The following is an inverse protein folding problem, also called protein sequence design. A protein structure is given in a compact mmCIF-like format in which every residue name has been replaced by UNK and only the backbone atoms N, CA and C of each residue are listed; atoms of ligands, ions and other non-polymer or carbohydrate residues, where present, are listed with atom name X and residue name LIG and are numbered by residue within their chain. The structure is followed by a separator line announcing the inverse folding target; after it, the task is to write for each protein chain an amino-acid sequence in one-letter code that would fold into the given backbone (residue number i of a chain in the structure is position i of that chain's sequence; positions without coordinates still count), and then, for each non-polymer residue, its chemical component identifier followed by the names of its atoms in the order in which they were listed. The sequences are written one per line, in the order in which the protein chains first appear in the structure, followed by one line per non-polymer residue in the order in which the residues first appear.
data_IF_995819671059
#
_entry.id   IF_995819671059
#
_cell.length_a   1.000
_cell.length_b   1.000
_cell.length_c   1.000
_cell.angle_alpha   90.00
_cell.angle_beta   90.00
_cell.angle_gamma   90.00
#
_symmetry.space_group_name_H-M   'P 1'
#
loop_
_entity.id
_entity.type
_entity.pdbx_description
1 polymer ?
2 non-polymer ?
3 non-polymer ?
4 water ?
#
# COMPACT_ATOMS: atom_id res chain seq x y z
N UNK A 10 9.22 4.19 16.41
CA UNK A 10 9.92 3.90 15.13
C UNK A 10 9.27 2.83 14.28
N UNK A 11 9.25 3.13 13.00
CA UNK A 11 8.79 2.21 11.97
C UNK A 11 9.91 1.19 11.84
N UNK A 12 9.55 -0.11 11.90
CA UNK A 12 10.61 -1.12 11.86
C UNK A 12 11.38 -1.18 10.53
N UNK A 13 12.64 -1.57 10.64
CA UNK A 13 13.48 -1.87 9.50
C UNK A 13 12.95 -3.17 8.88
N UNK A 14 13.27 -3.42 7.62
CA UNK A 14 12.84 -4.66 6.99
C UNK A 14 13.52 -5.85 7.64
N UNK A 15 12.86 -7.00 7.63
CA UNK A 15 13.46 -8.22 8.20
C UNK A 15 14.33 -8.98 7.20
N UNK A 16 14.28 -8.61 5.92
CA UNK A 16 15.02 -9.32 4.89
C UNK A 16 16.51 -9.00 4.77
N UNK A 17 17.22 -9.73 3.89
CA UNK A 17 18.65 -9.57 3.66
C UNK A 17 19.07 -8.33 2.87
N UNK A 18 18.16 -7.66 2.18
CA UNK A 18 18.52 -6.56 1.29
C UNK A 18 18.34 -5.24 2.04
N UNK A 19 19.26 -4.32 1.81
CA UNK A 19 19.09 -2.93 2.24
C UNK A 19 17.98 -2.33 1.40
N UNK A 20 17.38 -1.26 1.91
CA UNK A 20 16.21 -0.68 1.25
C UNK A 20 16.39 0.79 0.92
N UNK A 21 16.04 1.12 -0.33
CA UNK A 21 16.05 2.48 -0.81
C UNK A 21 14.65 2.95 -1.05
N UNK A 22 14.49 4.28 -1.10
CA UNK A 22 13.19 4.88 -1.36
C UNK A 22 13.33 6.14 -2.24
N UNK A 23 12.36 6.34 -3.12
CA UNK A 23 12.24 7.59 -3.87
C UNK A 23 10.78 7.79 -4.28
N UNK A 24 10.53 8.94 -4.92
CA UNK A 24 9.19 9.27 -5.44
C UNK A 24 9.25 9.48 -6.95
N UNK A 25 8.21 8.99 -7.63
CA UNK A 25 8.01 9.19 -9.06
C UNK A 25 6.62 9.77 -9.37
N UNK A 26 6.62 10.85 -10.12
CA UNK A 26 5.38 11.40 -10.66
C UNK A 26 5.53 11.52 -12.16
N UNK A 27 4.73 10.77 -12.91
CA UNK A 27 4.69 10.90 -14.36
C UNK A 27 3.34 10.48 -14.98
N UNK A 28 2.76 11.27 -15.86
CA UNK A 28 3.12 12.69 -16.09
C UNK A 28 2.90 13.56 -14.82
N UNK A 29 3.15 14.85 -14.96
CA UNK A 29 2.93 15.87 -13.93
C UNK A 29 1.48 16.24 -13.59
N UNK A 30 0.50 15.71 -14.35
CA UNK A 30 -0.90 16.18 -14.26
C UNK A 30 -1.67 15.39 -13.23
N UNK A 31 -2.86 15.88 -12.90
CA UNK A 31 -3.78 15.12 -12.03
C UNK A 31 -4.19 13.72 -12.54
N UNK A 32 -3.99 13.45 -13.83
CA UNK A 32 -4.20 12.12 -14.43
C UNK A 32 -2.93 11.30 -14.62
N UNK A 33 -1.79 11.85 -14.23
CA UNK A 33 -0.55 11.09 -14.16
C UNK A 33 -0.53 10.11 -13.01
N UNK A 34 0.58 9.38 -12.93
CA UNK A 34 0.85 8.45 -11.86
C UNK A 34 1.77 9.15 -10.85
N UNK A 35 1.41 9.00 -9.58
CA UNK A 35 2.25 9.42 -8.45
C UNK A 35 2.46 8.19 -7.58
N UNK A 36 3.72 7.82 -7.37
CA UNK A 36 4.02 6.71 -6.49
C UNK A 36 5.28 6.94 -5.66
N UNK A 37 5.33 6.26 -4.52
CA UNK A 37 6.54 6.15 -3.74
C UNK A 37 7.09 4.76 -3.99
N UNK A 38 8.35 4.71 -4.40
CA UNK A 38 9.04 3.45 -4.70
C UNK A 38 9.93 3.02 -3.52
N UNK A 39 9.78 1.77 -3.11
CA UNK A 39 10.70 1.09 -2.17
C UNK A 39 11.38 -0.04 -2.94
N UNK A 40 12.68 -0.16 -2.82
CA UNK A 40 13.43 -1.06 -3.68
C UNK A 40 14.71 -1.58 -3.01
N UNK A 41 15.20 -2.76 -3.43
CA UNK A 41 16.47 -3.22 -2.93
C UNK A 41 17.56 -2.25 -3.33
N UNK A 42 18.34 -1.80 -2.37
CA UNK A 42 19.33 -0.76 -2.65
C UNK A 42 20.76 -1.26 -2.57
N UNK A 43 21.58 -0.67 -3.43
CA UNK A 43 22.99 -0.97 -3.51
C UNK A 43 23.73 -0.53 -2.25
N UNK A 44 23.33 0.60 -1.69
CA UNK A 44 24.06 1.22 -0.57
C UNK A 44 23.17 1.45 0.65
N UNK A 45 23.81 1.59 1.81
CA UNK A 45 23.07 1.73 3.06
C UNK A 45 23.58 2.89 3.94
N UNK A 46 24.11 3.93 3.31
CA UNK A 46 24.70 5.09 4.00
C UNK A 46 24.05 6.42 3.60
N UNK A 47 22.79 6.36 3.17
CA UNK A 47 22.06 7.56 2.82
C UNK A 47 21.20 8.00 3.95
N UNK A 48 20.73 9.25 3.85
CA UNK A 48 19.76 9.78 4.82
C UNK A 48 18.51 8.95 4.77
N UNK A 49 17.89 8.76 5.93
CA UNK A 49 16.57 8.10 5.99
C UNK A 49 15.52 8.95 5.32
N UNK A 50 14.41 8.31 5.02
CA UNK A 50 13.32 8.93 4.25
C UNK A 50 12.32 9.68 5.14
N UNK A 51 12.07 10.94 4.82
CA UNK A 51 11.06 11.74 5.54
C UNK A 51 9.67 11.08 5.36
N UNK A 52 8.99 10.81 6.48
CA UNK A 52 7.79 9.97 6.49
C UNK A 52 6.56 10.64 5.88
N UNK A 53 6.29 11.87 6.31
CA UNK A 53 5.19 12.69 5.79
C UNK A 53 5.88 13.95 5.28
N UNK A 54 6.10 14.05 3.96
CA UNK A 54 6.99 15.06 3.38
C UNK A 54 6.52 16.50 3.19
N UNK A 55 5.24 16.80 3.36
CA UNK A 55 4.75 18.17 3.14
C UNK A 55 3.71 18.53 4.19
N UNK A 56 3.72 19.80 4.57
CA UNK A 56 2.77 20.32 5.55
C UNK A 56 1.31 20.07 5.17
N UNK A 57 1.04 20.08 3.86
CA UNK A 57 -0.33 19.91 3.36
C UNK A 57 -0.93 18.53 3.68
N UNK A 58 -0.11 17.48 3.77
CA UNK A 58 -0.61 16.17 4.19
C UNK A 58 -1.21 16.26 5.60
N UNK A 59 -0.61 17.08 6.47
CA UNK A 59 -1.13 17.25 7.82
C UNK A 59 -2.46 18.00 7.83
N UNK A 60 -2.59 19.02 6.99
CA UNK A 60 -3.91 19.64 6.78
C UNK A 60 -4.94 18.63 6.30
N UNK A 61 -4.54 17.80 5.34
CA UNK A 61 -5.37 16.70 4.85
C UNK A 61 -5.85 15.81 5.98
N UNK A 62 -4.91 15.37 6.80
CA UNK A 62 -5.21 14.50 7.95
C UNK A 62 -6.17 15.17 8.93
N UNK A 63 -6.00 16.47 9.10
CA UNK A 63 -6.89 17.22 9.97
C UNK A 63 -8.34 17.16 9.48
N UNK A 64 -8.54 17.35 8.18
CA UNK A 64 -9.90 17.24 7.58
C UNK A 64 -10.42 15.80 7.72
N UNK A 65 -9.59 14.80 7.49
CA UNK A 65 -10.00 13.40 7.63
C UNK A 65 -10.51 13.10 9.05
N UNK A 66 -9.84 13.68 10.05
CA UNK A 66 -10.25 13.53 11.44
C UNK A 66 -11.45 14.39 11.80
N UNK A 67 -11.87 15.30 10.92
CA UNK A 67 -13.00 16.19 11.16
C UNK A 67 -12.66 17.24 12.21
N UNK A 68 -11.40 17.68 12.22
CA UNK A 68 -10.95 18.79 13.08
C UNK A 68 -10.61 20.05 12.27
N UNK A 69 -10.38 21.14 13.00
CA UNK A 69 -9.93 22.43 12.44
C UNK A 69 -8.57 22.20 11.83
N UNK A 70 -8.20 23.02 10.84
CA UNK A 70 -6.89 22.88 10.18
C UNK A 70 -5.68 23.14 11.08
N UNK A 71 -5.89 23.84 12.19
CA UNK A 71 -4.87 24.12 13.19
C UNK A 71 -4.43 22.85 13.93
N UNK A 72 -5.31 21.85 14.04
CA UNK A 72 -4.88 20.53 14.45
C UNK A 72 -3.85 19.98 13.47
N UNK A 73 -4.03 20.31 12.21
CA UNK A 73 -3.04 20.00 11.18
C UNK A 73 -1.66 20.53 11.57
N UNK A 74 -1.58 21.81 11.88
CA UNK A 74 -0.31 22.40 12.34
C UNK A 74 0.28 21.66 13.56
N UNK A 75 -0.59 21.24 14.47
CA UNK A 75 -0.18 20.49 15.67
C UNK A 75 0.36 19.12 15.30
N UNK A 76 -0.28 18.45 14.34
CA UNK A 76 0.17 17.15 13.87
C UNK A 76 1.54 17.28 13.22
N UNK A 77 1.74 18.37 12.49
CA UNK A 77 3.02 18.64 11.86
C UNK A 77 4.12 18.80 12.93
N UNK A 78 3.88 19.64 13.93
CA UNK A 78 4.80 19.78 15.07
C UNK A 78 5.21 18.43 15.64
N UNK A 79 4.25 17.52 15.78
CA UNK A 79 4.50 16.23 16.42
C UNK A 79 5.18 15.20 15.55
N UNK A 80 4.89 15.22 14.25
CA UNK A 80 5.26 14.13 13.35
C UNK A 80 6.02 14.56 12.11
N UNK A 81 6.24 15.87 11.94
CA UNK A 81 6.75 16.41 10.70
C UNK A 81 8.23 16.22 10.43
N UNK A 82 8.98 15.79 11.45
CA UNK A 82 10.41 15.49 11.30
C UNK A 82 10.69 13.98 11.35
N UNK A 83 9.64 13.16 11.55
CA UNK A 83 9.77 11.71 11.62
C UNK A 83 10.24 11.11 10.29
N UNK A 84 11.15 10.14 10.38
CA UNK A 84 11.69 9.44 9.23
C UNK A 84 11.24 7.99 9.27
N UNK A 85 11.48 7.28 8.17
CA UNK A 85 11.21 5.85 8.06
C UNK A 85 12.51 5.22 7.52
N UNK A 86 12.87 4.00 7.99
CA UNK A 86 14.22 3.50 7.71
C UNK A 86 14.37 2.99 6.26
N UNK A 87 14.43 3.93 5.32
CA UNK A 87 14.75 3.63 3.92
C UNK A 87 15.74 4.69 3.40
N UNK A 88 16.77 4.23 2.69
CA UNK A 88 17.82 5.10 2.18
C UNK A 88 17.27 5.96 1.05
N UNK A 89 17.11 7.26 1.31
CA UNK A 89 16.49 8.17 0.33
C UNK A 89 17.39 8.29 -0.89
N UNK A 90 16.82 7.98 -2.06
CA UNK A 90 17.53 8.04 -3.37
C UNK A 90 18.78 7.19 -3.51
N UNK A 91 18.88 6.14 -2.73
CA UNK A 91 20.01 5.22 -2.85
C UNK A 91 19.96 4.59 -4.25
N UNK A 92 21.13 4.29 -4.83
CA UNK A 92 21.09 3.52 -6.07
C UNK A 92 20.42 2.14 -5.89
N UNK A 93 19.72 1.70 -6.92
CA UNK A 93 19.12 0.35 -6.99
C UNK A 93 20.19 -0.73 -6.95
N UNK A 94 19.94 -1.80 -6.20
CA UNK A 94 20.86 -2.94 -6.16
C UNK A 94 20.83 -3.61 -7.55
N UNK A 95 21.97 -3.61 -8.24
CA UNK A 95 21.99 -4.13 -9.61
C UNK A 95 22.13 -5.65 -9.60
N UNK A 96 21.92 -6.23 -10.78
CA UNK A 96 22.35 -7.62 -11.07
C UNK A 96 21.28 -8.68 -10.85
N UNK A 97 20.03 -8.26 -10.72
CA UNK A 97 18.95 -9.18 -10.44
C UNK A 97 17.63 -8.51 -10.77
N UNK A 98 16.70 -9.30 -11.31
CA UNK A 98 15.32 -8.84 -11.62
C UNK A 98 14.37 -9.06 -10.43
N UNK A 99 13.65 -8.01 -10.05
CA UNK A 99 12.81 -8.05 -8.84
C UNK A 99 11.31 -8.16 -9.19
N UNK A 100 10.56 -9.01 -8.47
CA UNK A 100 9.11 -8.92 -8.66
C UNK A 100 8.56 -7.59 -8.14
N UNK A 101 7.37 -7.25 -8.62
CA UNK A 101 6.75 -5.95 -8.38
C UNK A 101 5.44 -6.06 -7.65
N UNK A 102 5.32 -5.28 -6.57
CA UNK A 102 4.06 -5.07 -5.90
C UNK A 102 3.55 -3.64 -6.12
N UNK A 103 2.29 -3.51 -6.51
CA UNK A 103 1.63 -2.23 -6.53
C UNK A 103 0.79 -2.20 -5.25
N UNK A 104 0.94 -1.13 -4.49
CA UNK A 104 0.29 -1.01 -3.18
C UNK A 104 -0.71 0.16 -3.14
N UNK A 105 -1.90 -0.13 -2.60
CA UNK A 105 -2.99 0.85 -2.54
C UNK A 105 -3.39 1.21 -1.13
N UNK A 106 -3.33 2.51 -0.84
CA UNK A 106 -3.58 3.03 0.49
C UNK A 106 -5.06 3.16 0.81
N UNK A 107 -5.34 3.30 2.10
CA UNK A 107 -6.71 3.49 2.61
C UNK A 107 -7.28 4.89 2.41
N UNK A 108 -8.58 5.01 2.71
CA UNK A 108 -9.27 6.29 2.80
C UNK A 108 -8.68 7.23 3.86
N UNK A 109 -8.35 8.45 3.45
CA UNK A 109 -7.72 9.43 4.33
C UNK A 109 -6.23 9.22 4.53
N UNK A 110 -5.69 8.19 3.89
CA UNK A 110 -4.24 7.96 3.91
C UNK A 110 -3.60 8.61 2.66
N UNK A 111 -2.37 8.24 2.35
CA UNK A 111 -1.68 8.70 1.15
C UNK A 111 -0.50 7.76 0.98
N UNK A 112 0.35 8.00 -0.01
CA UNK A 112 1.34 6.99 -0.44
C UNK A 112 2.41 6.58 0.59
N UNK A 113 2.68 7.44 1.57
CA UNK A 113 3.88 7.29 2.39
C UNK A 113 3.61 6.50 3.70
N UNK A 114 2.35 6.20 3.98
CA UNK A 114 1.91 5.71 5.29
C UNK A 114 1.87 4.18 5.47
N UNK A 115 2.42 3.46 4.49
CA UNK A 115 2.56 2.01 4.55
C UNK A 115 4.00 1.58 4.27
N UNK A 116 4.94 2.35 4.84
CA UNK A 116 6.36 2.08 4.71
C UNK A 116 6.79 0.84 5.48
N UNK A 117 6.09 0.47 6.55
CA UNK A 117 6.50 -0.71 7.32
C UNK A 117 6.39 -1.92 6.37
N UNK A 118 5.28 -1.96 5.65
CA UNK A 118 5.04 -3.01 4.63
C UNK A 118 5.97 -2.89 3.46
N UNK A 119 6.04 -1.70 2.88
CA UNK A 119 6.87 -1.47 1.68
C UNK A 119 8.35 -1.77 1.89
N UNK A 120 8.91 -1.27 2.99
CA UNK A 120 10.30 -1.53 3.38
C UNK A 120 10.53 -3.02 3.59
N UNK A 121 9.62 -3.69 4.30
CA UNK A 121 9.84 -5.11 4.57
C UNK A 121 9.86 -5.93 3.28
N UNK A 122 8.91 -5.64 2.40
CA UNK A 122 8.84 -6.30 1.10
C UNK A 122 10.14 -6.06 0.34
N UNK A 123 10.53 -4.79 0.24
CA UNK A 123 11.78 -4.44 -0.45
C UNK A 123 12.99 -5.13 0.14
N UNK A 124 13.07 -5.25 1.46
CA UNK A 124 14.19 -5.94 2.11
C UNK A 124 14.26 -7.43 1.75
N UNK A 125 13.13 -8.00 1.28
CA UNK A 125 13.10 -9.38 0.76
C UNK A 125 13.27 -9.51 -0.77
N UNK A 126 13.53 -8.40 -1.45
CA UNK A 126 13.84 -8.39 -2.89
C UNK A 126 12.68 -8.09 -3.81
N UNK A 127 11.66 -7.38 -3.32
CA UNK A 127 10.62 -6.78 -4.16
C UNK A 127 10.88 -5.30 -4.41
N UNK A 128 10.36 -4.82 -5.54
CA UNK A 128 10.18 -3.41 -5.75
C UNK A 128 8.72 -3.20 -5.45
N UNK A 129 8.44 -2.16 -4.68
CA UNK A 129 7.10 -1.81 -4.25
C UNK A 129 6.76 -0.43 -4.74
N UNK A 130 5.66 -0.32 -5.49
CA UNK A 130 5.14 0.96 -5.92
C UNK A 130 3.85 1.29 -5.16
N UNK A 131 3.96 2.18 -4.17
CA UNK A 131 2.83 2.67 -3.38
C UNK A 131 2.23 3.90 -4.06
N UNK A 132 1.10 3.67 -4.71
CA UNK A 132 0.45 4.71 -5.50
C UNK A 132 -0.17 5.75 -4.58
N UNK A 133 -0.30 6.96 -5.09
CA UNK A 133 -1.10 7.96 -4.38
C UNK A 133 -2.27 8.24 -5.30
N UNK A 134 -3.47 7.99 -4.80
CA UNK A 134 -4.68 8.10 -5.54
C UNK A 134 -5.15 9.54 -5.63
N UNK A 135 -5.72 9.87 -6.79
CA UNK A 135 -6.21 11.22 -7.10
C UNK A 135 -7.73 11.22 -7.18
N UNK A 136 -8.37 10.25 -6.51
CA UNK A 136 -9.83 10.08 -6.50
C UNK A 136 -10.53 10.91 -5.40
N UNK A 137 -9.74 11.72 -4.68
CA UNK A 137 -10.16 12.49 -3.50
C UNK A 137 -10.42 11.57 -2.29
N UNK A 138 -9.90 10.33 -2.33
CA UNK A 138 -9.86 9.43 -1.16
C UNK A 138 -8.57 9.60 -0.33
N UNK A 139 -7.54 10.23 -0.89
CA UNK A 139 -6.34 10.55 -0.12
C UNK A 139 -6.68 11.75 0.78
N UNK A 140 -6.12 11.80 2.00
CA UNK A 140 -6.22 13.02 2.84
C UNK A 140 -5.82 14.27 2.07
N UNK A 141 -4.70 14.11 1.36
CA UNK A 141 -4.20 15.12 0.43
C UNK A 141 -3.37 14.41 -0.62
N UNK A 142 -3.27 15.03 -1.79
CA UNK A 142 -2.29 14.68 -2.80
C UNK A 142 -2.02 15.95 -3.62
N UNK A 143 -1.02 15.89 -4.50
CA UNK A 143 -0.70 17.03 -5.35
C UNK A 143 -0.24 16.61 -6.74
N UNK A 144 -0.21 17.60 -7.61
CA UNK A 144 0.22 17.47 -9.01
C UNK A 144 0.39 18.90 -9.50
N UNK A 145 0.64 19.05 -10.80
CA UNK A 145 0.89 20.36 -11.42
C UNK A 145 -0.10 20.62 -12.56
N UNK A 146 -0.55 21.87 -12.63
CA UNK A 146 -1.61 22.28 -13.56
C UNK A 146 -1.17 22.15 -15.00
N UNK A 147 0.11 22.44 -15.24
CA UNK A 147 0.67 22.38 -16.57
C UNK A 147 2.19 22.28 -16.51
N UNK A 148 2.83 22.29 -17.68
CA UNK A 148 4.26 22.08 -17.76
C UNK A 148 5.03 23.17 -17.02
N UNK A 149 4.62 24.42 -17.20
CA UNK A 149 5.23 25.58 -16.52
C UNK A 149 5.29 25.41 -15.01
N UNK A 150 4.14 25.09 -14.42
CA UNK A 150 4.00 24.88 -12.97
C UNK A 150 4.89 23.74 -12.43
N UNK A 151 4.92 22.63 -13.16
CA UNK A 151 5.81 21.51 -12.82
C UNK A 151 7.29 21.95 -12.74
N UNK A 152 7.75 22.74 -13.70
CA UNK A 152 9.12 23.29 -13.72
C UNK A 152 9.48 24.12 -12.49
N UNK A 153 8.63 25.10 -12.20
CA UNK A 153 8.84 25.95 -11.03
C UNK A 153 8.44 25.29 -9.71
N UNK A 154 7.87 24.08 -9.76
CA UNK A 154 7.47 23.37 -8.52
C UNK A 154 6.24 23.97 -7.83
N UNK A 155 5.37 24.58 -8.63
CA UNK A 155 4.13 25.19 -8.13
C UNK A 155 3.05 24.11 -8.01
N UNK A 156 2.97 23.53 -6.82
CA UNK A 156 2.05 22.42 -6.53
C UNK A 156 0.60 22.85 -6.42
N UNK A 157 -0.30 22.05 -7.00
CA UNK A 157 -1.72 22.17 -6.75
C UNK A 157 -2.13 20.99 -5.89
N UNK A 158 -2.81 21.30 -4.78
CA UNK A 158 -3.23 20.31 -3.81
C UNK A 158 -4.71 19.92 -3.99
N UNK A 159 -5.00 18.64 -3.76
CA UNK A 159 -6.34 18.08 -3.84
C UNK A 159 -6.59 17.37 -2.52
N UNK A 160 -7.64 17.82 -1.80
CA UNK A 160 -7.94 17.32 -0.47
C UNK A 160 -9.07 16.31 -0.48
N UNK A 161 -9.11 15.48 0.57
CA UNK A 161 -10.17 14.52 0.83
C UNK A 161 -11.57 15.08 0.54
N UNK A 162 -12.38 14.34 -0.22
CA UNK A 162 -13.80 14.68 -0.41
C UNK A 162 -14.64 14.04 0.68
N UNK A 163 -15.44 14.88 1.33
CA UNK A 163 -16.44 14.47 2.29
C UNK A 163 -17.75 14.17 1.54
N UNK A 164 -18.35 13.03 1.84
CA UNK A 164 -19.58 12.58 1.17
C UNK A 164 -20.79 12.77 2.06
N UNK A 165 -21.93 13.06 1.44
CA UNK A 165 -23.24 12.98 2.10
C UNK A 165 -23.64 11.51 2.05
N UNK A 166 -24.49 11.08 2.99
CA UNK A 166 -24.91 9.66 3.07
C UNK A 166 -25.50 9.11 1.77
N UNK A 167 -26.23 9.96 1.06
CA UNK A 167 -26.85 9.62 -0.20
C UNK A 167 -25.84 9.44 -1.35
N UNK A 168 -24.63 9.98 -1.21
CA UNK A 168 -23.55 9.82 -2.20
C UNK A 168 -22.69 8.60 -1.98
N UNK A 169 -22.81 7.94 -0.83
CA UNK A 169 -21.81 6.94 -0.40
C UNK A 169 -21.66 5.80 -1.42
N UNK A 170 -22.76 5.11 -1.72
CA UNK A 170 -22.69 3.92 -2.60
C UNK A 170 -22.07 4.29 -3.93
N UNK A 171 -22.61 5.34 -4.54
CA UNK A 171 -22.24 5.69 -5.88
C UNK A 171 -20.80 6.20 -5.98
N UNK A 172 -20.43 7.16 -5.14
CA UNK A 172 -19.11 7.78 -5.20
C UNK A 172 -17.99 6.82 -4.78
N UNK A 173 -18.23 5.99 -3.76
CA UNK A 173 -17.20 5.00 -3.38
C UNK A 173 -16.89 4.01 -4.50
N UNK A 174 -17.91 3.65 -5.28
CA UNK A 174 -17.71 2.75 -6.44
C UNK A 174 -16.95 3.50 -7.54
N UNK A 175 -17.29 4.77 -7.80
CA UNK A 175 -16.56 5.55 -8.80
C UNK A 175 -15.09 5.63 -8.39
N UNK A 176 -14.87 5.79 -7.09
CA UNK A 176 -13.53 5.92 -6.56
C UNK A 176 -12.72 4.63 -6.70
N UNK A 177 -13.33 3.50 -6.35
CA UNK A 177 -12.63 2.22 -6.44
C UNK A 177 -12.26 1.87 -7.89
N UNK A 178 -13.08 2.29 -8.83
CA UNK A 178 -12.77 2.03 -10.25
C UNK A 178 -11.64 2.92 -10.71
N UNK A 179 -11.67 4.19 -10.32
CA UNK A 179 -10.51 5.07 -10.56
C UNK A 179 -9.24 4.55 -9.93
N UNK A 180 -9.33 4.10 -8.68
CA UNK A 180 -8.19 3.53 -7.98
C UNK A 180 -7.60 2.35 -8.78
N UNK A 181 -8.46 1.47 -9.27
CA UNK A 181 -8.00 0.34 -10.06
C UNK A 181 -7.27 0.77 -11.32
N UNK A 182 -7.83 1.77 -12.02
CA UNK A 182 -7.18 2.34 -13.19
C UNK A 182 -5.82 2.94 -12.87
N UNK A 183 -5.72 3.58 -11.71
CA UNK A 183 -4.48 4.15 -11.25
C UNK A 183 -3.45 3.06 -10.95
N UNK A 184 -3.89 1.93 -10.40
CA UNK A 184 -3.00 0.78 -10.21
C UNK A 184 -2.49 0.24 -11.52
N UNK A 185 -3.39 0.04 -12.49
CA UNK A 185 -3.01 -0.46 -13.80
C UNK A 185 -2.07 0.53 -14.49
N UNK A 186 -2.37 1.81 -14.38
CA UNK A 186 -1.52 2.84 -14.96
C UNK A 186 -0.12 2.86 -14.34
N UNK A 187 -0.06 2.68 -13.03
CA UNK A 187 1.25 2.65 -12.35
C UNK A 187 2.09 1.46 -12.84
N UNK A 188 1.44 0.29 -13.00
CA UNK A 188 2.08 -0.91 -13.54
C UNK A 188 2.69 -0.65 -14.91
N UNK A 189 1.87 -0.09 -15.80
CA UNK A 189 2.30 0.23 -17.15
C UNK A 189 3.50 1.17 -17.15
N UNK A 190 3.47 2.20 -16.30
CA UNK A 190 4.60 3.12 -16.21
C UNK A 190 5.90 2.39 -15.82
N UNK A 191 5.81 1.56 -14.78
CA UNK A 191 6.97 0.80 -14.32
C UNK A 191 7.46 -0.20 -15.38
N UNK A 192 6.54 -0.93 -16.01
CA UNK A 192 6.91 -1.85 -17.11
C UNK A 192 7.55 -1.10 -18.27
N UNK A 193 7.07 0.11 -18.58
CA UNK A 193 7.69 0.95 -19.61
C UNK A 193 9.08 1.45 -19.23
N UNK A 194 9.26 1.84 -17.97
CA UNK A 194 10.59 2.20 -17.47
C UNK A 194 11.51 0.98 -17.52
N UNK A 195 10.98 -0.20 -17.19
CA UNK A 195 11.77 -1.45 -17.24
C UNK A 195 12.39 -1.68 -18.61
N UNK A 196 11.64 -1.39 -19.67
CA UNK A 196 12.14 -1.50 -21.03
C UNK A 196 13.28 -0.51 -21.30
N UNK A 197 13.12 0.70 -20.77
CA UNK A 197 14.09 1.79 -20.98
C UNK A 197 13.52 3.02 -21.65
N UNK A 198 12.19 3.15 -21.67
CA UNK A 198 11.56 4.41 -22.07
C UNK A 198 12.06 5.58 -21.22
N UNK A 199 12.62 6.63 -21.84
CA UNK A 199 12.91 7.82 -21.07
C UNK A 199 11.63 8.37 -20.47
N UNK A 200 11.66 8.61 -19.17
CA UNK A 200 10.59 9.26 -18.43
C UNK A 200 11.27 10.38 -17.65
N UNK A 201 10.84 11.61 -17.80
CA UNK A 201 11.35 12.71 -16.96
C UNK A 201 10.46 12.81 -15.73
N UNK A 202 11.01 12.44 -14.59
CA UNK A 202 10.28 12.57 -13.33
C UNK A 202 9.85 14.02 -13.14
N UNK A 203 8.58 14.24 -12.84
CA UNK A 203 8.08 15.60 -12.61
C UNK A 203 8.61 16.19 -11.30
N UNK A 204 9.02 15.32 -10.38
CA UNK A 204 9.76 15.73 -9.21
C UNK A 204 11.24 15.70 -9.56
N UNK A 205 11.96 16.72 -9.13
CA UNK A 205 13.38 16.85 -9.44
C UNK A 205 14.15 16.19 -8.30
N UNK A 206 14.40 14.89 -8.45
CA UNK A 206 15.02 14.07 -7.41
C UNK A 206 16.22 13.35 -8.00
N UNK A 207 17.29 13.25 -7.23
CA UNK A 207 18.54 12.64 -7.73
C UNK A 207 18.51 11.11 -7.65
N UNK A 208 17.51 10.54 -8.33
CA UNK A 208 17.39 9.10 -8.54
C UNK A 208 17.07 8.93 -10.03
N UNK A 209 18.07 8.49 -10.77
CA UNK A 209 17.91 8.26 -12.21
C UNK A 209 17.10 6.99 -12.46
N UNK A 210 15.92 7.21 -13.07
CA UNK A 210 15.00 6.14 -13.41
C UNK A 210 15.55 5.09 -14.37
N UNK A 211 16.61 5.41 -15.09
CA UNK A 211 17.24 4.42 -15.99
C UNK A 211 17.87 3.20 -15.31
N UNK A 212 18.13 3.34 -14.01
CA UNK A 212 18.50 2.20 -13.17
C UNK A 212 17.48 1.09 -13.21
N UNK A 213 16.21 1.46 -13.27
CA UNK A 213 15.15 0.48 -13.32
C UNK A 213 15.08 -0.32 -14.64
N UNK A 214 15.75 0.13 -15.70
CA UNK A 214 15.85 -0.63 -16.94
C UNK A 214 16.32 -2.07 -16.67
N UNK A 215 15.60 -3.05 -17.20
CA UNK A 215 15.91 -4.50 -17.06
C UNK A 215 16.00 -5.00 -15.62
N UNK A 216 15.26 -4.35 -14.71
CA UNK A 216 15.29 -4.68 -13.28
C UNK A 216 14.00 -5.29 -12.70
N UNK A 217 12.93 -5.37 -13.49
CA UNK A 217 11.65 -5.96 -13.07
C UNK A 217 11.51 -7.37 -13.63
N UNK A 218 11.11 -8.30 -12.78
CA UNK A 218 10.74 -9.64 -13.23
C UNK A 218 9.31 -9.50 -13.77
N UNK A 219 9.20 -9.37 -15.10
CA UNK A 219 8.00 -8.78 -15.72
C UNK A 219 6.68 -9.55 -15.57
N UNK A 220 6.70 -10.87 -15.36
CA UNK A 220 5.46 -11.63 -15.08
C UNK A 220 5.11 -11.79 -13.59
N UNK A 221 5.99 -11.37 -12.69
CA UNK A 221 5.84 -11.57 -11.26
C UNK A 221 5.29 -10.28 -10.63
N UNK A 222 4.00 -10.06 -10.82
CA UNK A 222 3.33 -8.82 -10.39
C UNK A 222 2.15 -9.12 -9.50
N UNK A 223 2.11 -8.41 -8.38
CA UNK A 223 1.01 -8.50 -7.43
C UNK A 223 0.51 -7.14 -7.04
N UNK A 224 -0.71 -7.13 -6.49
CA UNK A 224 -1.35 -5.91 -6.00
C UNK A 224 -1.72 -6.20 -4.55
N UNK A 225 -1.40 -5.26 -3.68
CA UNK A 225 -1.66 -5.36 -2.25
C UNK A 225 -2.25 -4.02 -1.77
N UNK A 226 -3.08 -4.06 -0.74
CA UNK A 226 -3.59 -2.81 -0.19
C UNK A 226 -4.46 -2.99 1.06
N UNK A 227 -4.63 -1.87 1.76
CA UNK A 227 -5.31 -1.82 3.06
C UNK A 227 -6.66 -1.13 2.96
N UNK A 228 -7.69 -1.82 3.44
CA UNK A 228 -9.00 -1.20 3.69
C UNK A 228 -9.67 -0.77 2.37
N UNK A 229 -9.75 0.53 2.06
CA UNK A 229 -10.17 0.97 0.69
C UNK A 229 -9.20 0.38 -0.35
N UNK A 230 -7.94 0.31 0.03
CA UNK A 230 -6.91 -0.33 -0.73
C UNK A 230 -7.10 -1.81 -0.98
N UNK A 231 -7.77 -2.48 -0.06
CA UNK A 231 -8.15 -3.89 -0.18
C UNK A 231 -9.24 -4.12 -1.19
N UNK A 232 -10.28 -3.27 -1.18
CA UNK A 232 -11.28 -3.26 -2.26
C UNK A 232 -10.58 -2.97 -3.61
N UNK A 233 -9.60 -2.06 -3.59
CA UNK A 233 -8.84 -1.69 -4.78
C UNK A 233 -8.10 -2.92 -5.35
N UNK A 234 -7.53 -3.74 -4.49
CA UNK A 234 -6.91 -5.03 -4.91
C UNK A 234 -7.88 -5.80 -5.78
N UNK A 235 -9.10 -5.97 -5.27
CA UNK A 235 -10.09 -6.81 -5.87
C UNK A 235 -10.58 -6.26 -7.20
N UNK A 236 -10.94 -4.98 -7.21
CA UNK A 236 -11.31 -4.32 -8.45
C UNK A 236 -10.19 -4.48 -9.51
N UNK A 237 -8.94 -4.24 -9.06
CA UNK A 237 -7.77 -4.24 -9.94
C UNK A 237 -7.55 -5.61 -10.61
N UNK A 238 -7.59 -6.67 -9.80
CA UNK A 238 -7.52 -8.04 -10.30
C UNK A 238 -8.59 -8.35 -11.32
N UNK A 239 -9.82 -7.91 -11.09
CA UNK A 239 -10.88 -8.25 -12.04
C UNK A 239 -10.73 -7.57 -13.39
N UNK A 240 -10.01 -6.45 -13.41
CA UNK A 240 -9.87 -5.72 -14.66
C UNK A 240 -8.51 -5.75 -15.33
N UNK A 241 -7.48 -6.27 -14.67
CA UNK A 241 -6.12 -6.25 -15.20
C UNK A 241 -5.44 -7.59 -14.92
N UNK A 242 -5.48 -8.48 -15.91
CA UNK A 242 -4.91 -9.83 -15.78
C UNK A 242 -3.38 -9.85 -15.68
N UNK A 243 -2.73 -8.69 -15.80
CA UNK A 243 -1.29 -8.60 -15.59
C UNK A 243 -0.93 -8.81 -14.13
N UNK A 244 -1.85 -8.45 -13.23
CA UNK A 244 -1.70 -8.75 -11.81
C UNK A 244 -2.02 -10.22 -11.57
N UNK A 245 -1.01 -10.95 -11.12
CA UNK A 245 -1.08 -12.39 -10.93
C UNK A 245 -1.77 -12.87 -9.68
N UNK A 246 -1.62 -12.12 -8.61
CA UNK A 246 -2.39 -12.40 -7.40
C UNK A 246 -2.58 -11.13 -6.60
N UNK A 247 -3.45 -11.21 -5.60
CA UNK A 247 -3.73 -10.08 -4.71
C UNK A 247 -3.75 -10.45 -3.26
N UNK A 248 -3.38 -9.47 -2.43
CA UNK A 248 -3.50 -9.57 -0.97
C UNK A 248 -4.27 -8.38 -0.42
N UNK A 249 -5.42 -8.66 0.20
CA UNK A 249 -6.28 -7.62 0.74
C UNK A 249 -6.10 -7.58 2.25
N UNK A 250 -5.64 -6.44 2.74
CA UNK A 250 -5.32 -6.24 4.15
C UNK A 250 -6.49 -5.53 4.77
N UNK A 251 -7.26 -6.28 5.54
CA UNK A 251 -8.44 -5.78 6.21
C UNK A 251 -9.29 -5.02 5.20
N UNK A 252 -9.71 -5.70 4.13
CA UNK A 252 -10.45 -5.04 3.07
C UNK A 252 -11.76 -4.40 3.56
N UNK A 253 -12.02 -3.18 3.08
CA UNK A 253 -13.31 -2.55 3.22
C UNK A 253 -14.09 -2.83 1.94
N UNK A 254 -15.08 -3.73 1.99
CA UNK A 254 -15.67 -4.25 0.76
C UNK A 254 -16.78 -3.38 0.13
N UNK A 255 -17.34 -2.48 0.93
CA UNK A 255 -18.44 -1.60 0.51
C UNK A 255 -18.33 -0.96 -0.89
N UNK A 256 -17.15 -0.44 -1.27
CA UNK A 256 -17.06 0.17 -2.63
C UNK A 256 -17.29 -0.73 -3.85
N UNK A 257 -17.17 -2.05 -3.69
CA UNK A 257 -17.22 -2.95 -4.83
C UNK A 257 -18.61 -3.05 -5.45
N UNK A 258 -18.66 -3.02 -6.77
CA UNK A 258 -19.91 -3.27 -7.49
C UNK A 258 -20.27 -4.73 -7.43
N UNK A 259 -21.57 -5.02 -7.48
CA UNK A 259 -22.10 -6.39 -7.50
C UNK A 259 -21.50 -7.27 -8.56
N UNK A 260 -21.10 -6.64 -9.66
CA UNK A 260 -20.54 -7.34 -10.81
C UNK A 260 -19.19 -8.00 -10.58
N UNK A 261 -18.35 -7.47 -9.67
CA UNK A 261 -16.93 -7.89 -9.60
C UNK A 261 -16.74 -9.26 -8.95
N UNK A 262 -17.67 -9.66 -8.09
CA UNK A 262 -17.46 -10.81 -7.20
C UNK A 262 -17.15 -12.12 -7.91
N UNK A 263 -17.88 -12.41 -8.99
CA UNK A 263 -17.63 -13.59 -9.82
C UNK A 263 -16.49 -13.45 -10.86
N UNK A 264 -15.75 -12.33 -10.83
CA UNK A 264 -14.88 -11.93 -11.95
C UNK A 264 -13.42 -11.81 -11.48
N UNK A 265 -12.98 -12.65 -10.54
CA UNK A 265 -11.61 -12.54 -10.01
C UNK A 265 -10.90 -13.90 -10.10
N UNK A 266 -10.35 -14.23 -11.28
CA UNK A 266 -9.73 -15.54 -11.44
C UNK A 266 -8.44 -15.76 -10.64
N UNK A 267 -7.75 -14.68 -10.27
CA UNK A 267 -6.43 -14.78 -9.62
C UNK A 267 -6.54 -15.19 -8.15
N UNK A 268 -5.48 -15.84 -7.63
CA UNK A 268 -5.43 -16.09 -6.18
C UNK A 268 -5.56 -14.82 -5.35
N UNK A 269 -6.28 -14.93 -4.24
CA UNK A 269 -6.59 -13.78 -3.39
C UNK A 269 -6.50 -14.19 -1.94
N UNK A 270 -5.77 -13.39 -1.16
CA UNK A 270 -5.52 -13.62 0.26
C UNK A 270 -6.11 -12.47 1.07
N UNK A 271 -7.08 -12.78 1.93
CA UNK A 271 -7.60 -11.84 2.91
C UNK A 271 -6.84 -11.99 4.24
N UNK A 272 -6.14 -10.92 4.64
CA UNK A 272 -5.48 -10.84 5.96
C UNK A 272 -6.24 -9.79 6.76
N UNK A 273 -6.97 -10.24 7.78
CA UNK A 273 -7.87 -9.37 8.59
C UNK A 273 -7.36 -9.09 10.01
N UNK A 274 -7.87 -7.99 10.58
CA UNK A 274 -7.71 -7.69 12.00
C UNK A 274 -8.87 -8.36 12.71
N UNK A 275 -8.68 -8.67 13.98
CA UNK A 275 -9.74 -9.24 14.81
C UNK A 275 -10.92 -8.26 15.02
N UNK A 276 -10.59 -6.98 15.26
CA UNK A 276 -11.58 -6.01 15.74
C UNK A 276 -12.29 -5.14 14.68
N UNK A 277 -11.71 -5.00 13.50
CA UNK A 277 -12.36 -4.26 12.41
C UNK A 277 -13.61 -4.92 11.84
N UNK A 278 -13.58 -6.24 11.66
CA UNK A 278 -14.52 -6.90 10.74
C UNK A 278 -15.92 -7.02 11.29
N UNK A 279 -16.86 -7.20 10.36
CA UNK A 279 -18.29 -7.31 10.68
C UNK A 279 -19.00 -8.16 9.64
N UNK A 280 -20.13 -8.79 10.00
CA UNK A 280 -20.78 -9.71 9.06
C UNK A 280 -20.96 -9.19 7.62
N UNK A 281 -21.47 -7.97 7.42
CA UNK A 281 -21.74 -7.46 6.06
C UNK A 281 -20.46 -7.52 5.19
N UNK A 282 -19.34 -7.13 5.79
CA UNK A 282 -18.06 -7.15 5.14
C UNK A 282 -17.59 -8.58 4.85
N UNK A 283 -17.66 -9.45 5.85
CA UNK A 283 -17.23 -10.85 5.70
C UNK A 283 -18.04 -11.58 4.64
N UNK A 284 -19.36 -11.32 4.62
CA UNK A 284 -20.25 -11.90 3.60
C UNK A 284 -19.78 -11.52 2.18
N UNK A 285 -19.40 -10.26 2.01
CA UNK A 285 -18.85 -9.79 0.73
C UNK A 285 -17.54 -10.49 0.35
N UNK A 286 -16.66 -10.71 1.32
CA UNK A 286 -15.42 -11.45 1.05
C UNK A 286 -15.75 -12.87 0.60
N UNK A 287 -16.73 -13.49 1.24
CA UNK A 287 -17.11 -14.87 0.93
C UNK A 287 -17.76 -14.99 -0.46
N UNK A 288 -18.39 -13.91 -0.94
CA UNK A 288 -18.84 -13.82 -2.34
C UNK A 288 -17.71 -13.87 -3.38
N UNK A 289 -16.47 -13.64 -2.95
CA UNK A 289 -15.33 -13.84 -3.84
C UNK A 289 -14.95 -15.31 -4.01
N UNK A 290 -15.54 -16.23 -3.22
CA UNK A 290 -15.11 -17.64 -3.21
C UNK A 290 -15.89 -18.44 -4.27
N UNK A 291 -15.19 -19.37 -4.91
CA UNK A 291 -15.76 -20.36 -5.85
C UNK A 291 -14.83 -21.56 -5.87
N UNK A 292 -15.35 -22.75 -6.25
CA UNK A 292 -14.52 -23.97 -6.18
C UNK A 292 -13.21 -23.90 -6.97
N UNK A 293 -13.22 -23.22 -8.13
CA UNK A 293 -12.05 -23.18 -9.02
C UNK A 293 -10.99 -22.14 -8.62
N UNK A 294 -11.33 -21.29 -7.64
CA UNK A 294 -10.49 -20.20 -7.24
C UNK A 294 -9.78 -20.46 -5.93
N UNK A 295 -8.59 -19.88 -5.85
CA UNK A 295 -7.71 -20.01 -4.73
C UNK A 295 -7.99 -18.82 -3.83
N UNK A 296 -8.54 -19.11 -2.66
CA UNK A 296 -8.73 -18.09 -1.63
C UNK A 296 -8.20 -18.56 -0.29
N UNK A 297 -7.67 -17.60 0.47
CA UNK A 297 -7.17 -17.83 1.80
C UNK A 297 -7.60 -16.64 2.64
N UNK A 298 -7.91 -16.92 3.91
CA UNK A 298 -8.26 -15.89 4.88
C UNK A 298 -7.63 -16.23 6.25
N UNK A 299 -7.00 -15.22 6.87
CA UNK A 299 -6.53 -15.32 8.25
C UNK A 299 -6.89 -14.06 9.01
N UNK A 300 -6.97 -14.19 10.32
CA UNK A 300 -7.25 -13.09 11.22
C UNK A 300 -6.16 -13.00 12.31
N UNK A 301 -5.60 -11.80 12.49
CA UNK A 301 -4.55 -11.56 13.47
C UNK A 301 -5.20 -11.33 14.84
N UNK A 302 -4.93 -12.21 15.81
CA UNK A 302 -5.48 -12.10 17.18
C UNK A 302 -5.08 -10.79 17.83
N UNK A 303 -6.05 -10.11 18.44
CA UNK A 303 -5.80 -8.92 19.25
C UNK A 303 -5.50 -7.66 18.47
N UNK A 304 -5.65 -7.70 17.14
CA UNK A 304 -5.29 -6.58 16.28
C UNK A 304 -6.49 -5.72 15.88
N UNK A 305 -6.18 -4.48 15.53
CA UNK A 305 -7.16 -3.48 15.07
C UNK A 305 -6.82 -3.08 13.65
N UNK A 306 -7.77 -2.36 13.04
CA UNK A 306 -7.67 -1.91 11.64
C UNK A 306 -6.35 -1.19 11.35
N UNK A 307 -5.93 -0.34 12.30
CA UNK A 307 -4.73 0.45 12.09
C UNK A 307 -3.39 -0.29 12.25
N UNK A 308 -3.40 -1.57 12.66
CA UNK A 308 -2.15 -2.37 12.76
C UNK A 308 -1.44 -2.51 11.38
N UNK A 309 -2.19 -2.31 10.28
CA UNK A 309 -1.63 -2.47 8.93
C UNK A 309 -0.97 -1.20 8.37
N UNK A 310 -1.09 -0.08 9.06
CA UNK A 310 -0.58 1.23 8.60
C UNK A 310 0.43 1.80 9.59
N UNK A 311 1.20 2.80 9.17
CA UNK A 311 2.41 3.22 9.90
C UNK A 311 2.11 3.96 11.21
N UNK A 312 0.92 4.56 11.36
CA UNK A 312 0.60 5.29 12.57
C UNK A 312 0.54 4.38 13.81
N UNK A 313 0.47 3.06 13.59
CA UNK A 313 0.59 2.09 14.67
C UNK A 313 1.96 2.12 15.34
N UNK A 314 2.97 2.64 14.63
CA UNK A 314 4.31 2.78 15.19
C UNK A 314 4.64 4.17 15.72
N UNK A 315 3.76 5.15 15.52
CA UNK A 315 4.09 6.59 15.67
C UNK A 315 3.92 7.17 17.04
N UNK A 316 3.22 6.45 17.90
CA UNK A 316 2.96 6.88 19.26
C UNK A 316 3.32 5.74 20.19
N UNK A 317 3.39 6.06 21.48
CA UNK A 317 3.60 5.08 22.53
C UNK A 317 2.41 4.13 22.70
N UNK A 318 2.62 3.13 23.56
CA UNK A 318 1.67 2.03 23.74
C UNK A 318 0.36 2.48 24.37
N UNK A 319 0.44 3.37 25.36
CA UNK A 319 -0.76 3.84 26.07
C UNK A 319 -1.56 4.76 25.14
N UNK A 320 -0.92 5.80 24.62
CA UNK A 320 -1.63 6.71 23.69
C UNK A 320 -2.16 5.92 22.50
N UNK A 321 -1.34 5.02 21.97
CA UNK A 321 -1.69 4.25 20.78
C UNK A 321 -2.94 3.41 20.93
N UNK A 322 -3.07 2.76 22.09
CA UNK A 322 -4.24 1.95 22.38
C UNK A 322 -5.49 2.82 22.52
N UNK A 323 -5.36 3.97 23.19
CA UNK A 323 -6.49 4.92 23.34
C UNK A 323 -7.03 5.43 22.01
N UNK A 324 -6.10 5.76 21.11
CA UNK A 324 -6.42 6.26 19.76
C UNK A 324 -6.83 5.19 18.73
N UNK A 325 -6.88 3.93 19.16
CA UNK A 325 -7.15 2.77 18.31
C UNK A 325 -6.13 2.60 17.18
N UNK A 326 -4.92 3.11 17.39
CA UNK A 326 -3.78 2.88 16.48
C UNK A 326 -3.10 1.55 16.79
N UNK A 327 -3.21 1.07 18.04
CA UNK A 327 -2.60 -0.19 18.46
C UNK A 327 -3.69 -1.09 19.01
N UNK A 328 -3.48 -2.41 18.89
CA UNK A 328 -4.35 -3.40 19.50
C UNK A 328 -3.70 -3.98 20.75
N UNK A 329 -4.30 -5.06 21.24
CA UNK A 329 -3.75 -5.83 22.34
C UNK A 329 -2.42 -6.48 21.98
N UNK A 330 -2.31 -6.86 20.71
CA UNK A 330 -1.11 -7.43 20.14
C UNK A 330 -0.04 -6.33 19.93
N UNK A 331 1.23 -6.67 20.17
CA UNK A 331 2.34 -5.78 19.82
C UNK A 331 2.37 -5.47 18.31
N UNK A 332 2.54 -4.19 17.97
CA UNK A 332 2.51 -3.76 16.57
C UNK A 332 3.53 -4.44 15.66
N UNK A 333 4.75 -4.66 16.17
CA UNK A 333 5.79 -5.31 15.35
C UNK A 333 5.48 -6.78 15.14
N UNK A 334 5.03 -7.45 16.20
CA UNK A 334 4.54 -8.83 16.11
C UNK A 334 3.44 -8.94 15.03
N UNK A 335 2.47 -8.05 15.08
CA UNK A 335 1.34 -8.07 14.14
C UNK A 335 1.77 -7.89 12.69
N UNK A 336 2.60 -6.89 12.43
CA UNK A 336 3.02 -6.60 11.08
C UNK A 336 3.98 -7.68 10.57
N UNK A 337 4.85 -8.23 11.43
CA UNK A 337 5.66 -9.40 11.08
C UNK A 337 4.83 -10.56 10.52
N UNK A 338 3.73 -10.88 11.20
CA UNK A 338 2.80 -11.93 10.76
C UNK A 338 2.16 -11.66 9.39
N UNK A 339 1.60 -10.46 9.25
CA UNK A 339 1.01 -10.02 7.99
C UNK A 339 2.02 -10.06 6.82
N UNK A 340 3.21 -9.50 7.06
CA UNK A 340 4.31 -9.44 6.08
C UNK A 340 4.90 -10.82 5.74
N UNK A 341 5.08 -11.67 6.74
CA UNK A 341 5.62 -13.03 6.47
C UNK A 341 4.61 -13.95 5.75
N UNK A 342 3.34 -13.89 6.18
CA UNK A 342 2.26 -14.61 5.52
C UNK A 342 2.12 -14.10 4.08
N UNK A 343 2.25 -12.79 3.89
CA UNK A 343 2.20 -12.20 2.54
C UNK A 343 3.31 -12.75 1.64
N UNK A 344 4.54 -12.74 2.14
CA UNK A 344 5.68 -13.31 1.44
C UNK A 344 5.47 -14.76 1.01
N UNK A 345 4.99 -15.60 1.91
CA UNK A 345 4.73 -17.00 1.59
C UNK A 345 3.68 -17.11 0.46
N UNK A 346 2.60 -16.36 0.57
CA UNK A 346 1.54 -16.36 -0.46
C UNK A 346 2.06 -15.92 -1.83
N UNK A 347 2.84 -14.83 -1.85
CA UNK A 347 3.45 -14.29 -3.08
C UNK A 347 4.37 -15.32 -3.73
N UNK A 348 5.20 -15.97 -2.94
CA UNK A 348 6.14 -16.95 -3.49
C UNK A 348 5.35 -18.08 -4.18
N UNK A 349 4.27 -18.50 -3.53
CA UNK A 349 3.42 -19.55 -4.06
C UNK A 349 2.80 -19.15 -5.41
N UNK A 350 2.20 -17.97 -5.47
CA UNK A 350 1.41 -17.60 -6.64
C UNK A 350 2.14 -16.77 -7.70
N UNK A 351 3.34 -16.27 -7.38
CA UNK A 351 4.25 -15.72 -8.38
C UNK A 351 5.33 -16.69 -8.81
N UNK A 352 5.44 -17.83 -8.13
CA UNK A 352 6.47 -18.80 -8.46
C UNK A 352 7.87 -18.27 -8.24
N UNK A 353 8.08 -17.70 -7.06
CA UNK A 353 9.39 -17.19 -6.68
C UNK A 353 10.28 -18.33 -6.18
N UNK A 354 11.59 -18.14 -6.31
CA UNK A 354 12.57 -19.15 -5.90
C UNK A 354 13.40 -18.63 -4.74
N UNK A 355 12.70 -18.24 -3.69
CA UNK A 355 13.27 -17.73 -2.45
C UNK A 355 12.91 -18.73 -1.34
N UNK A 356 13.04 -18.31 -0.09
CA UNK A 356 12.80 -19.18 1.07
C UNK A 356 11.52 -18.81 1.82
N UNK A 357 10.59 -18.13 1.14
CA UNK A 357 9.41 -17.58 1.81
C UNK A 357 8.39 -18.68 2.16
N UNK A 358 8.54 -19.86 1.57
CA UNK A 358 7.72 -21.01 1.94
C UNK A 358 7.95 -21.48 3.40
N UNK A 359 8.99 -20.98 4.07
CA UNK A 359 9.14 -21.18 5.54
C UNK A 359 7.94 -20.64 6.33
N UNK A 360 7.21 -19.67 5.77
CA UNK A 360 6.03 -19.13 6.40
C UNK A 360 4.69 -19.67 5.87
N UNK A 361 4.74 -20.75 5.11
CA UNK A 361 3.52 -21.39 4.55
C UNK A 361 2.43 -21.62 5.59
N UNK A 362 2.81 -22.06 6.79
CA UNK A 362 1.85 -22.36 7.84
C UNK A 362 1.02 -21.13 8.27
N UNK A 363 1.59 -19.93 8.11
CA UNK A 363 0.85 -18.68 8.40
C UNK A 363 -0.29 -18.41 7.43
N UNK A 364 -0.15 -18.87 6.18
CA UNK A 364 -1.26 -18.77 5.19
C UNK A 364 -2.49 -19.52 5.70
N UNK A 365 -2.26 -20.64 6.40
CA UNK A 365 -3.35 -21.43 6.99
C UNK A 365 -3.71 -21.00 8.43
N UNK A 366 -3.13 -19.89 8.91
CA UNK A 366 -3.45 -19.34 10.23
C UNK A 366 -2.94 -20.19 11.40
N UNK A 367 -1.90 -20.98 11.13
CA UNK A 367 -1.31 -21.88 12.12
C UNK A 367 -0.16 -21.16 12.82
N UNK A 368 -0.55 -20.48 13.90
CA UNK A 368 0.33 -19.69 14.73
C UNK A 368 -0.49 -19.31 15.96
N UNK A 369 0.16 -19.18 17.10
CA UNK A 369 -0.57 -18.83 18.32
C UNK A 369 -1.32 -17.47 18.22
N UNK A 370 -0.77 -16.50 17.48
CA UNK A 370 -1.42 -15.20 17.25
C UNK A 370 -2.29 -15.11 15.97
N UNK A 371 -2.60 -16.24 15.34
CA UNK A 371 -3.48 -16.25 14.16
C UNK A 371 -4.72 -17.07 14.42
N UNK A 372 -5.83 -16.60 13.84
CA UNK A 372 -7.07 -17.36 13.74
C UNK A 372 -7.20 -17.78 12.27
N UNK A 373 -7.34 -19.10 12.00
CA UNK A 373 -7.63 -19.46 10.62
C UNK A 373 -9.00 -18.93 10.21
N UNK A 374 -9.08 -18.41 9.00
CA UNK A 374 -10.32 -17.85 8.50
C UNK A 374 -10.72 -16.60 9.29
N UNK A 375 -11.92 -16.62 9.85
CA UNK A 375 -12.46 -15.47 10.57
C UNK A 375 -13.14 -15.79 11.89
N UNK A 376 -13.01 -14.87 12.83
CA UNK A 376 -13.75 -14.92 14.10
C UNK A 376 -15.22 -14.49 13.93
N UNK A 377 -15.59 -13.96 12.77
CA UNK A 377 -16.94 -13.42 12.53
C UNK A 377 -17.93 -14.48 12.04
N UNK A 378 -18.97 -14.70 12.85
CA UNK A 378 -20.12 -15.53 12.51
C UNK A 378 -21.11 -14.79 11.60
N UNK A 379 -21.50 -15.44 10.50
CA UNK A 379 -22.43 -14.85 9.53
C UNK A 379 -23.63 -15.77 9.28
N UNK A 380 -24.23 -16.23 10.38
CA UNK A 380 -25.52 -16.90 10.36
C UNK A 380 -26.28 -16.54 11.64
X LIG B 1 -22.74 -6.05 9.72
X LIG C 1 -10.53 -1.70 14.52
X LIG D 1 -13.21 1.77 6.74
X LIG D 1 -12.43 3.04 6.37
X LIG D 1 -13.31 4.29 6.62
X LIG D 1 -8.65 2.89 6.57
X LIG D 1 -8.02 4.25 6.84
X LIG D 1 -6.27 6.50 7.25
X LIG D 1 -5.41 7.53 7.55
X LIG D 1 -4.14 7.25 7.98
X LIG D 1 -3.68 5.96 8.14
X LIG D 1 -2.36 5.67 8.60
X LIG D 1 -11.10 3.13 7.18
X LIG D 1 -10.04 2.98 6.19
X LIG D 1 -6.63 4.07 7.13
X LIG D 1 -5.85 5.17 7.39
X LIG D 1 -3.30 8.28 8.28
X LIG D 1 -1.29 5.44 8.96
X LIG D 1 -4.56 4.91 7.84
X LIG D 1 -10.47 2.93 4.92
X LIG D 1 -9.74 2.86 3.95
X LIG D 1 -11.97 2.99 4.89
X LIG D 1 -14.13 2.01 7.01
X LIG D 1 -12.77 1.31 7.47
X LIG D 1 -13.26 1.17 5.97
X LIG D 1 -13.40 4.80 5.80
X LIG D 1 -12.89 4.85 7.30
X LIG D 1 -14.19 4.01 6.93
X LIG D 1 -8.57 2.34 7.38
X LIG D 1 -8.14 2.45 5.86
X LIG D 1 -8.13 4.83 6.07
X LIG D 1 -8.46 4.68 7.61
X LIG D 1 -7.14 6.67 6.96
X LIG D 1 -5.70 8.42 7.45
X LIG D 1 -11.06 2.41 7.84
X LIG D 1 -11.04 3.99 7.64
X LIG D 1 -4.27 4.01 7.93
X LIG D 1 -12.27 3.78 4.41
X LIG D 1 -12.33 2.20 4.44
#
# INVERSE_FOLDING_TARGET
MAAASFGQTKIPRGNGPYSVGCTDLMFDHTNKGTFLRLYYPSQDNDRLDTLWIPNKEYFWGLSKFLGTHWLMGNILRLLFGSMTTPANWNSPLRPGEKYPLVVFSHGLGAFRTLYSAIGIDLASHGFIVAAVEHRDRSASATYYFKDQSAAEIGDKSWLYLRTLKQEEETHIRNEQVRQRAKECSQALSLILDIDHGKPVKNALDLKFDMEQLKDSIDREKIAVIGHSFGGATVIQTLSEDQRFRCGIALDAWMFPLGDEVYSRIPQPLFFINSEYFQYPANIIKMKKCYSPDKERKMITIRGSVHQNFADFTFATGKIIGHMLKLKGDIDSNVAIDLSNKASLAFLQKHLGLHKDFDQWDCLIEGDDENLIPGTNINTTNQHHHHHH
CL CL
CL CL
7BW C1 C2 C3 C6 C7 C10 C11 C12 C14 C15 C4 N5 O8 C9 F13 N16 C17 C18 O19 C20 H22 H23 H21 H24 H25 H26 H30 H29 H32 H31 H33 H34 H27 H28 H35 H36 H37
#
